data_IF_917073091028
#
_entry.id   IF_917073091028
#
_cell.length_a   1.000
_cell.length_b   1.000
_cell.length_c   1.000
_cell.angle_alpha   90.00
_cell.angle_beta   90.00
_cell.angle_gamma   90.00
#
_symmetry.space_group_name_H-M   'P 1'
#
loop_
_entity.id
_entity.type
_entity.pdbx_description
1 polymer ?
#
# COMPACT_ATOMS: atom_id res chain seq x y z
N UNK A 1 -53.25 -23.95 -26.42
CA UNK A 1 -52.11 -24.30 -27.51
C UNK A 1 -51.76 -23.31 -27.30
N UNK A 2 -51.94 -21.73 -27.95
CA UNK A 2 -51.05 -20.70 -27.89
C UNK A 2 -50.49 -20.08 -26.66
N UNK A 3 -51.15 -19.97 -25.54
CA UNK A 3 -50.47 -20.07 -23.99
C UNK A 3 -49.25 -20.62 -23.83
N UNK A 4 -49.09 -22.00 -24.58
CA UNK A 4 -47.85 -22.64 -24.05
C UNK A 4 -46.62 -21.86 -25.33
N UNK A 5 -46.93 -21.08 -26.40
CA UNK A 5 -46.25 -20.78 -26.97
C UNK A 5 -45.48 -19.99 -26.94
N UNK A 6 -46.44 -18.66 -26.53
CA UNK A 6 -46.20 -17.53 -25.77
C UNK A 6 -45.49 -17.55 -24.68
N UNK A 7 -45.17 -18.43 -24.09
CA UNK A 7 -44.92 -18.34 -22.73
C UNK A 7 -43.54 -18.83 -23.14
N UNK A 8 -43.17 -19.98 -23.93
CA UNK A 8 -41.72 -20.35 -24.61
C UNK A 8 -40.69 -19.28 -25.14
N UNK A 9 -41.86 -18.13 -26.37
CA UNK A 9 -41.05 -17.95 -26.95
C UNK A 9 -40.56 -16.48 -25.82
N UNK A 10 -41.42 -16.42 -24.72
CA UNK A 10 -40.68 -15.06 -23.86
C UNK A 10 -39.82 -15.85 -22.96
N UNK A 11 -39.45 -16.98 -22.79
CA UNK A 11 -38.25 -17.29 -22.25
C UNK A 11 -37.23 -17.30 -22.67
N UNK A 12 -37.56 -17.71 -23.98
CA UNK A 12 -36.25 -17.63 -25.05
C UNK A 12 -35.33 -16.05 -24.77
N UNK A 13 -36.38 -15.11 -25.27
CA UNK A 13 -36.12 -13.93 -25.13
C UNK A 13 -35.34 -13.80 -23.92
N UNK A 14 -36.03 -13.71 -22.53
CA UNK A 14 -35.52 -13.74 -21.20
C UNK A 14 -34.13 -14.14 -21.38
N UNK A 15 -33.88 -15.58 -21.74
CA UNK A 15 -32.40 -16.40 -21.79
C UNK A 15 -31.59 -15.44 -22.56
N UNK A 16 -31.99 -15.04 -23.83
CA UNK A 16 -31.14 -13.93 -24.78
C UNK A 16 -30.47 -12.69 -24.27
N UNK A 17 -31.24 -12.05 -22.94
CA UNK A 17 -30.72 -10.65 -22.75
C UNK A 17 -30.15 -11.24 -21.27
N UNK A 18 -30.26 -12.20 -20.88
CA UNK A 18 -29.22 -12.82 -19.75
C UNK A 18 -27.94 -13.20 -20.15
N UNK A 19 -28.10 -14.11 -21.67
CA UNK A 19 -26.71 -13.78 -22.16
C UNK A 19 -26.17 -12.61 -22.37
N UNK A 20 -26.32 -11.62 -22.99
CA UNK A 20 -26.06 -10.84 -23.33
C UNK A 20 -25.33 -9.26 -22.59
N UNK A 21 -26.73 -9.32 -20.95
CA UNK A 21 -25.72 -9.03 -19.87
C UNK A 21 -24.64 -9.76 -19.42
N UNK A 22 -24.17 -10.83 -18.78
CA UNK A 22 -23.51 -11.97 -18.93
C UNK A 22 -22.10 -11.72 -20.15
N UNK A 23 -22.87 -11.34 -21.21
CA UNK A 23 -21.17 -10.85 -22.23
C UNK A 23 -20.39 -9.47 -22.07
N UNK A 24 -21.51 -8.55 -21.33
CA UNK A 24 -21.46 -7.30 -21.16
C UNK A 24 -20.57 -7.45 -19.94
N UNK A 25 -21.16 -7.90 -18.63
CA UNK A 25 -19.91 -8.02 -17.76
C UNK A 25 -18.85 -8.79 -17.87
N UNK A 26 -18.35 -9.46 -18.51
CA UNK A 26 -17.13 -10.49 -19.00
C UNK A 26 -16.52 -9.31 -20.03
N UNK A 27 -16.58 -8.57 -20.60
CA UNK A 27 -16.03 -7.50 -21.69
C UNK A 27 -15.62 -6.54 -20.39
N UNK A 28 -16.70 -6.29 -19.14
CA UNK A 28 -15.94 -4.83 -18.29
C UNK A 28 -14.81 -5.49 -17.32
N UNK A 29 -14.86 -6.61 -16.91
CA UNK A 29 -13.93 -7.36 -16.19
C UNK A 29 -12.75 -7.66 -17.41
N UNK A 30 -13.29 -8.07 -18.36
CA UNK A 30 -11.47 -7.90 -19.66
C UNK A 30 -10.50 -7.02 -19.36
N UNK A 31 -11.80 -6.01 -19.48
CA UNK A 31 -11.29 -4.26 -19.63
C UNK A 31 -10.31 -3.89 -18.35
N UNK A 32 -10.92 -4.35 -17.33
CA UNK A 32 -10.68 -4.17 -16.06
C UNK A 32 -9.33 -4.95 -15.50
N UNK A 33 -9.07 -6.28 -16.33
CA UNK A 33 -7.81 -7.53 -16.12
C UNK A 33 -6.70 -6.49 -17.02
N UNK A 34 -7.09 -5.97 -18.30
CA UNK A 34 -6.01 -5.24 -19.60
C UNK A 34 -5.30 -4.01 -18.41
N UNK A 35 -6.32 -3.38 -17.70
CA UNK A 35 -5.98 -1.70 -17.10
C UNK A 35 -4.97 -2.55 -16.07
N UNK A 36 -5.35 -3.56 -15.13
CA UNK A 36 -4.75 -4.02 -14.17
C UNK A 36 -3.08 -4.50 -14.21
N UNK A 37 -3.29 -4.83 -15.92
CA UNK A 37 -2.06 -5.85 -16.56
C UNK A 37 -0.35 -4.63 -16.79
N UNK A 38 -1.59 -3.56 -17.73
CA UNK A 38 -0.78 -2.39 -18.07
C UNK A 38 -0.44 -1.75 -16.74
N UNK A 39 -0.75 -1.76 -15.41
CA UNK A 39 -0.84 -0.99 -14.29
C UNK A 39 1.16 -1.72 -13.67
N UNK A 40 0.69 -2.78 -14.15
CA UNK A 40 1.75 -3.92 -13.47
C UNK A 40 2.87 -3.78 -14.25
N UNK A 41 2.97 -3.68 -15.61
CA UNK A 41 3.76 -3.31 -16.32
C UNK A 41 4.47 -2.26 -16.55
N UNK A 42 3.69 -0.87 -16.11
CA UNK A 42 4.42 0.37 -16.06
C UNK A 42 4.98 0.33 -14.42
N UNK A 43 4.48 -0.56 -13.13
CA UNK A 43 5.32 -0.91 -12.11
C UNK A 43 6.21 -1.64 -11.96
N UNK A 44 7.01 -2.32 -13.22
CA UNK A 44 7.88 -3.00 -13.41
C UNK A 44 9.14 -2.01 -13.48
N UNK A 45 8.41 -1.26 -14.80
CA UNK A 45 9.42 -0.46 -15.61
C UNK A 45 9.92 0.33 -14.68
N UNK A 46 8.92 1.04 -13.42
CA UNK A 46 9.24 2.15 -12.77
C UNK A 46 10.20 0.99 -11.27
N UNK A 47 10.29 -0.13 -11.14
CA UNK A 47 11.36 -0.73 -10.65
C UNK A 47 12.92 -0.71 -11.25
N UNK A 48 12.64 -0.52 -12.80
CA UNK A 48 13.81 -1.19 -13.31
C UNK A 48 14.43 -0.04 -13.83
N UNK A 49 13.65 1.18 -14.19
CA UNK A 49 14.20 2.95 -14.23
C UNK A 49 14.72 3.11 -12.72
N UNK A 50 14.61 2.91 -11.37
CA UNK A 50 15.12 3.01 -10.15
C UNK A 50 16.90 3.51 -10.32
N UNK A 51 17.75 2.98 -11.47
CA UNK A 51 18.93 2.91 -11.86
C UNK A 51 19.57 4.57 -12.02
N UNK A 52 18.34 5.56 -12.81
CA UNK A 52 18.81 6.42 -13.24
C UNK A 52 17.67 7.38 -12.46
N UNK A 53 17.20 7.29 -11.51
CA UNK A 53 16.40 7.89 -10.61
C UNK A 53 17.12 7.99 -9.59
N UNK A 54 17.92 7.10 -8.90
CA UNK A 54 18.91 7.98 -7.66
C UNK A 54 20.31 8.34 -8.37
N UNK A 55 20.30 8.64 -9.43
CA UNK A 55 21.42 9.75 -10.24
C UNK A 55 20.94 10.82 -10.14
N UNK A 56 19.66 11.03 -10.40
CA UNK A 56 18.79 12.20 -10.61
C UNK A 56 18.69 13.10 -8.57
N UNK A 57 18.45 11.94 -8.24
CA UNK A 57 18.14 12.39 -6.73
C UNK A 57 19.33 12.97 -5.75
N UNK A 58 20.51 12.18 -6.18
CA UNK A 58 21.92 12.72 -6.01
C UNK A 58 21.92 13.83 -6.67
N UNK A 59 22.38 14.17 -7.92
CA UNK A 59 22.63 15.77 -8.45
C UNK A 59 21.24 16.64 -7.96
N UNK A 60 20.15 16.51 -7.65
CA UNK A 60 19.11 17.47 -7.19
C UNK A 60 19.71 17.91 -5.61
N UNK A 61 20.19 16.93 -4.84
CA UNK A 61 20.87 16.79 -3.16
C UNK A 61 21.62 17.79 -3.29
N UNK A 62 22.43 17.42 -4.30
CA UNK A 62 23.69 18.25 -4.19
C UNK A 62 24.02 19.78 -4.73
N UNK A 63 22.47 19.76 -5.94
CA UNK A 63 22.68 21.02 -6.11
C UNK A 63 21.41 21.89 -5.13
N UNK A 64 20.58 21.18 -3.89
CA UNK A 64 20.12 21.82 -3.37
C UNK A 64 20.24 22.12 -1.96
N UNK A 65 21.58 21.17 -2.04
CA UNK A 65 22.24 21.24 -0.45
C UNK A 65 21.58 20.47 0.72
N UNK A 66 20.41 19.70 0.25
CA UNK A 66 20.04 18.66 1.30
C UNK A 66 20.72 17.28 0.98
N UNK A 67 20.85 16.36 2.09
CA UNK A 67 21.44 15.17 2.78
C UNK A 67 21.03 14.10 1.69
N UNK A 68 20.82 13.32 1.24
CA UNK A 68 20.22 11.88 1.16
C UNK A 68 20.74 10.86 1.59
N UNK A 69 19.68 10.06 2.49
CA UNK A 69 20.30 8.73 3.24
C UNK A 69 19.83 7.16 2.05
N UNK A 70 20.65 6.77 1.58
CA UNK A 70 20.13 5.60 0.62
C UNK A 70 19.86 4.35 2.13
N UNK A 71 18.61 4.25 1.84
CA UNK A 71 18.17 2.95 2.79
C UNK A 71 18.02 1.53 2.18
N UNK A 72 18.43 0.88 2.16
CA UNK A 72 18.19 -0.86 1.66
C UNK A 72 17.25 -1.65 2.54
N UNK A 73 15.83 -1.70 1.74
CA UNK A 73 14.53 -2.23 1.96
C UNK A 73 14.39 -3.64 1.54
N UNK A 74 13.39 -4.43 2.31
CA UNK A 74 12.80 -5.55 2.04
C UNK A 74 11.68 -5.10 1.94
N UNK A 75 10.98 -5.54 0.70
CA UNK A 75 9.37 -5.63 0.44
C UNK A 75 9.15 -6.83 1.10
N UNK A 76 7.72 -6.65 1.82
CA UNK A 76 7.09 -7.86 2.52
C UNK A 76 6.00 -7.81 1.86
N UNK A 77 5.45 -8.56 1.32
CA UNK A 77 3.76 -8.79 0.35
C UNK A 77 3.53 -10.36 1.46
N UNK A 78 2.26 -10.00 1.46
CA UNK A 78 1.41 -11.34 1.89
C UNK A 78 1.15 -12.10 0.48
N UNK A 79 1.75 -13.91 0.85
CA UNK A 79 1.46 -14.73 -0.04
C UNK A 79 0.26 -14.57 -0.96
N UNK A 80 -1.06 -14.61 -0.24
CA UNK A 80 -2.07 -14.48 -0.87
C UNK A 80 -2.55 -13.20 -2.02
N UNK A 81 -1.64 -12.00 -1.84
CA UNK A 81 -1.59 -10.74 -2.66
C UNK A 81 -0.40 -11.44 -3.82
N UNK A 82 0.82 -11.76 -3.83
CA UNK A 82 1.43 -12.26 -4.41
C UNK A 82 0.85 -13.01 -5.27
N UNK A 83 0.07 -14.08 -5.16
CA UNK A 83 -0.20 -15.30 -5.67
C UNK A 83 -1.19 -14.51 -6.63
N UNK A 84 -2.35 -13.86 -6.51
CA UNK A 84 -3.37 -12.62 -7.15
C UNK A 84 -2.33 -11.92 -7.90
N UNK A 85 -1.48 -10.78 -7.83
CA UNK A 85 -0.83 -9.98 -8.64
C UNK A 85 0.34 -10.38 -9.69
N UNK A 86 1.38 -11.85 -9.42
CA UNK A 86 2.21 -12.20 -9.89
C UNK A 86 2.33 -13.62 -9.41
N UNK A 87 1.41 -14.64 -9.93
CA UNK A 87 1.18 -15.83 -10.04
C UNK A 87 2.85 -16.36 -10.73
N UNK A 88 3.15 -15.69 -11.68
CA UNK A 88 4.89 -16.46 -12.52
C UNK A 88 6.16 -16.53 -11.15
N UNK A 89 5.50 -15.17 -10.17
CA UNK A 89 6.62 -15.52 -9.18
C UNK A 89 7.04 -16.82 -8.17
N UNK A 90 5.63 -17.63 -8.46
CA UNK A 90 6.05 -18.96 -7.27
C UNK A 90 5.92 -20.29 -7.84
N UNK A 91 7.05 -20.75 -7.36
CA UNK A 91 7.25 -22.19 -7.64
C UNK A 91 6.18 -22.90 -6.54
N UNK A 92 5.50 -23.66 -6.35
CA UNK A 92 4.42 -23.85 -5.83
C UNK A 92 4.66 -24.74 -4.03
N UNK A 93 6.48 -25.14 -4.82
CA UNK A 93 6.70 -26.49 -4.08
C UNK A 93 7.56 -26.09 -2.62
N UNK A 94 7.89 -24.84 -2.58
CA UNK A 94 8.90 -24.29 -1.26
C UNK A 94 7.93 -23.19 -0.40
N UNK A 95 6.28 -23.09 -0.52
CA UNK A 95 5.99 -22.19 0.87
C UNK A 95 6.46 -22.55 1.57
N UNK A 96 6.47 -21.78 2.91
CA UNK A 96 5.95 -22.04 4.04
C UNK A 96 4.25 -21.66 4.32
N UNK A 97 3.77 -22.28 5.09
CA UNK A 97 2.17 -22.76 5.20
C UNK A 97 1.89 -21.37 5.61
N UNK A 98 1.39 -21.05 4.53
CA UNK A 98 0.43 -19.48 4.90
C UNK A 98 0.01 -19.45 6.29
N UNK A 99 -0.23 -18.26 6.82
CA UNK A 99 -1.30 -18.37 8.01
C UNK A 99 -0.98 -18.00 9.05
N UNK A 100 0.30 -18.04 9.70
CA UNK A 100 1.12 -17.63 10.87
C UNK A 100 0.07 -16.80 12.00
N UNK A 101 -0.08 -17.04 13.07
CA UNK A 101 -0.73 -16.69 14.10
C UNK A 101 -0.45 -15.59 15.01
N UNK A 102 -0.56 -14.70 15.09
CA UNK A 102 0.20 -13.51 16.74
C UNK A 102 -0.05 -14.57 17.89
N UNK A 103 0.52 -14.22 18.70
CA UNK A 103 0.05 -14.53 20.13
C UNK A 103 -0.84 -13.65 20.44
N UNK A 104 -2.25 -14.69 21.21
CA UNK A 104 -3.04 -13.67 21.99
C UNK A 104 -2.60 -12.44 22.98
N UNK A 105 -3.45 -11.17 22.73
CA UNK A 105 -3.61 -10.28 23.70
C UNK A 105 -4.85 -10.66 24.45
N UNK A 106 -4.12 -9.90 25.88
CA UNK A 106 -4.79 -9.59 26.89
C UNK A 106 -6.46 -8.47 26.76
N UNK A 107 -7.50 -9.47 25.89
CA UNK A 107 -8.40 -8.20 25.58
C UNK A 107 -9.35 -7.78 26.54
N UNK A 108 -8.86 -8.16 27.95
CA UNK A 108 -10.46 -7.10 29.11
C UNK A 108 -9.14 -5.91 28.95
N UNK A 109 -7.57 -6.14 29.06
CA UNK A 109 -7.15 -4.48 29.07
C UNK A 109 -6.75 -3.84 27.55
N UNK A 110 -6.53 -4.51 26.49
CA UNK A 110 -6.24 -4.41 25.22
C UNK A 110 -7.30 -4.40 24.42
N UNK A 111 -8.59 -3.74 24.07
CA UNK A 111 -8.88 -3.22 22.92
C UNK A 111 -8.67 -3.14 21.50
N UNK A 112 -9.07 -4.20 20.79
CA UNK A 112 -9.01 -3.64 19.41
C UNK A 112 -9.97 -2.75 19.45
N UNK A 113 -9.21 -1.54 17.99
CA UNK A 113 -10.38 -0.63 17.51
C UNK A 113 -9.62 0.28 16.23
N UNK A 114 -10.14 1.53 15.99
CA UNK A 114 -9.65 2.20 14.85
C UNK A 114 -8.86 3.37 15.34
N UNK A 115 -8.38 4.26 14.89
CA UNK A 115 -7.62 5.24 15.40
C UNK A 115 -8.90 6.87 14.84
N UNK A 116 -8.98 7.55 15.58
CA UNK A 116 -9.63 8.91 15.35
C UNK A 116 -8.77 10.21 14.80
N UNK A 117 -8.97 10.84 14.14
CA UNK A 117 -8.35 11.49 13.46
C UNK A 117 -7.47 12.66 14.49
N UNK A 118 -7.57 12.56 15.93
CA UNK A 118 -7.23 13.52 17.58
C UNK A 118 -6.17 12.51 17.52
N UNK A 119 -6.02 11.34 17.19
CA UNK A 119 -4.79 10.61 17.59
C UNK A 119 -3.36 11.10 16.60
N UNK A 120 -3.50 11.61 15.42
CA UNK A 120 -2.51 12.00 14.44
C UNK A 120 -1.02 12.27 14.99
N UNK A 121 -1.42 13.49 16.57
CA UNK A 121 -0.35 13.55 17.04
C UNK A 121 0.56 13.02 17.56
N UNK A 122 -0.34 11.89 18.17
CA UNK A 122 0.72 10.63 18.71
C UNK A 122 1.08 9.79 17.86
N UNK A 123 0.47 9.96 16.48
CA UNK A 123 1.32 8.93 15.45
C UNK A 123 2.24 10.09 14.90
N UNK A 124 2.42 11.09 14.99
CA UNK A 124 3.24 12.03 14.11
C UNK A 124 4.20 12.00 15.25
N UNK A 125 4.12 12.00 16.45
CA UNK A 125 5.33 12.26 17.91
C UNK A 125 6.47 10.87 17.64
N UNK A 126 5.70 9.87 17.07
CA UNK A 126 6.47 8.30 17.19
C UNK A 126 6.64 8.00 15.64
N UNK A 127 6.31 8.62 14.52
CA UNK A 127 6.75 7.84 13.24
C UNK A 127 8.17 8.56 12.90
N UNK A 128 8.77 7.72 12.75
CA UNK A 128 10.24 8.53 12.03
C UNK A 128 10.43 9.51 11.64
N UNK A 129 9.31 9.48 10.57
CA UNK A 129 9.33 10.93 9.71
C UNK A 129 8.51 11.92 9.93
N UNK A 130 8.10 11.71 10.71
CA UNK A 130 6.90 12.58 11.63
C UNK A 130 7.72 13.59 12.62
N UNK A 131 7.29 14.25 13.29
CA UNK A 131 7.17 15.59 14.02
C UNK A 131 7.46 16.32 13.86
N UNK A 132 6.68 17.02 12.40
CA UNK A 132 6.14 18.17 12.00
C UNK A 132 4.88 18.39 11.39
N UNK A 133 4.24 19.44 11.54
CA UNK A 133 3.07 20.09 11.03
C UNK A 133 2.37 19.08 9.29
N UNK A 134 3.35 19.22 8.46
CA UNK A 134 3.11 18.51 7.28
C UNK A 134 2.98 16.76 7.55
N UNK A 135 3.78 16.73 7.99
CA UNK A 135 3.45 14.78 8.81
C UNK A 135 2.11 14.91 9.56
N UNK A 136 1.90 15.81 10.35
CA UNK A 136 0.74 15.29 11.13
C UNK A 136 -0.40 15.53 9.98
N UNK A 137 -0.79 16.68 9.15
CA UNK A 137 -1.54 16.79 8.07
C UNK A 137 -1.40 15.37 7.34
N UNK A 138 -0.61 14.61 6.71
CA UNK A 138 -0.65 13.73 6.38
C UNK A 138 -1.45 12.50 6.40
N UNK A 139 -0.69 12.59 8.44
CA UNK A 139 -1.31 11.19 8.79
C UNK A 139 -2.89 11.26 9.10
N UNK A 140 -3.50 12.70 9.35
CA UNK A 140 -4.58 12.78 9.44
C UNK A 140 -5.63 12.83 7.93
N UNK A 141 -4.91 13.05 7.10
CA UNK A 141 -5.60 12.68 5.99
C UNK A 141 -5.54 10.73 5.80
N UNK A 142 -4.29 10.06 6.52
CA UNK A 142 -4.64 8.92 5.89
C UNK A 142 -6.06 8.33 7.02
N UNK A 143 -5.50 9.21 8.28
CA UNK A 143 -6.82 8.21 9.15
C UNK A 143 -8.26 8.43 8.65
N UNK A 144 -8.47 9.60 8.00
CA UNK A 144 -9.72 9.89 7.34
C UNK A 144 -10.43 8.96 6.24
N UNK A 145 -9.23 8.65 5.42
CA UNK A 145 -9.06 7.84 3.70
C UNK A 145 -9.10 7.05 3.95
N UNK A 146 -7.89 5.81 4.96
CA UNK A 146 -8.28 4.57 4.92
C UNK A 146 -8.50 4.08 6.31
N UNK A 147 -8.84 2.65 6.12
CA UNK A 147 -8.86 1.82 7.13
C UNK A 147 -7.75 1.57 8.17
N UNK A 148 -7.77 2.22 9.50
CA UNK A 148 -6.92 2.11 10.27
C UNK A 148 -7.02 0.93 12.20
N UNK A 149 -6.45 0.73 12.00
CA UNK A 149 -6.11 -0.32 13.36
C UNK A 149 -5.61 -0.13 14.81
N UNK A 150 -6.03 -0.44 15.61
CA UNK A 150 -4.73 0.24 17.10
C UNK A 150 -5.23 -1.11 17.66
N UNK A 151 -5.06 -1.02 19.25
CA UNK A 151 -4.86 -1.44 20.43
C UNK A 151 -5.12 0.22 21.11
N UNK A 152 -6.28 0.39 21.96
CA UNK A 152 -6.63 0.81 23.24
C UNK A 152 -5.93 0.51 24.31
N UNK A 153 -5.48 1.26 25.40
CA UNK A 153 -4.98 0.50 26.79
C UNK A 153 -6.73 1.10 27.41
N UNK A 154 -5.85 0.90 28.47
CA UNK A 154 -6.73 0.89 29.72
C UNK A 154 -7.48 2.26 29.87
N UNK A 155 -6.63 3.48 29.70
CA UNK A 155 -6.88 4.81 30.16
C UNK A 155 -7.64 5.36 28.43
N UNK A 156 -7.89 4.36 27.55
CA UNK A 156 -9.11 4.30 26.20
C UNK A 156 -8.03 5.01 25.10
N UNK A 157 -6.67 5.18 25.05
CA UNK A 157 -5.84 5.86 24.12
C UNK A 157 -5.11 4.38 23.47
N UNK A 158 -4.74 4.86 21.98
CA UNK A 158 -3.77 3.48 21.26
C UNK A 158 -2.54 4.09 22.21
N UNK A 159 -2.23 2.56 22.27
CA UNK A 159 -1.10 2.03 22.84
C UNK A 159 -0.46 1.45 21.49
N UNK A 160 -1.27 0.29 21.11
CA UNK A 160 -0.22 0.18 19.55
C UNK A 160 -1.26 0.34 18.32
N UNK A 161 -0.33 0.69 16.87
CA UNK A 161 -1.19 0.92 15.79
C UNK A 161 -0.72 0.66 14.56
N UNK A 162 -1.27 0.56 13.50
CA UNK A 162 -0.87 0.50 11.92
C UNK A 162 -1.89 1.39 11.06
N UNK A 163 -1.37 1.99 10.14
CA UNK A 163 -1.91 2.80 9.42
C UNK A 163 -1.67 2.10 7.51
N UNK A 164 -2.34 2.88 6.76
CA UNK A 164 -2.49 2.73 5.56
C UNK A 164 -1.77 4.36 4.44
N UNK A 165 -1.21 3.95 3.96
CA UNK A 165 -1.50 6.11 2.82
C UNK A 165 -1.73 5.52 2.14
N UNK A 166 -1.82 6.46 0.59
CA UNK A 166 -2.73 6.47 -0.80
C UNK A 166 -1.72 5.66 -1.54
N UNK A 167 -0.55 5.33 -1.11
CA UNK A 167 -0.32 3.91 -1.94
C UNK A 167 -0.87 2.61 -1.81
N UNK A 168 -1.16 2.49 -0.66
CA UNK A 168 -2.10 1.26 -0.32
C UNK A 168 -0.95 0.35 0.57
N UNK A 169 0.40 0.90 0.61
CA UNK A 169 1.14 0.51 1.58
C UNK A 169 0.62 0.16 3.16
N UNK A 170 0.86 -0.79 4.08
CA UNK A 170 1.06 -0.91 5.53
C UNK A 170 2.49 -0.10 5.61
N UNK A 171 1.92 1.93 6.53
CA UNK A 171 3.13 2.74 7.07
C UNK A 171 2.63 3.13 8.08
N UNK A 172 3.57 3.47 8.83
CA UNK A 172 3.39 4.36 10.27
C UNK A 172 3.19 3.70 11.46
N UNK A 173 3.43 2.21 11.53
CA UNK A 173 3.33 1.11 12.54
C UNK A 173 3.66 1.76 13.64
N UNK A 174 3.26 1.43 15.00
CA UNK A 174 3.65 2.05 16.47
C UNK A 174 3.60 0.93 17.54
N UNK A 175 4.41 0.97 18.71
CA UNK A 175 4.00 0.77 19.50
C UNK A 175 4.45 1.47 20.92
N UNK A 176 3.48 2.12 22.04
CA UNK A 176 4.16 2.51 22.95
C UNK A 176 5.00 2.11 23.87
N UNK A 177 5.99 2.38 24.25
CA UNK A 177 7.21 2.05 24.59
C UNK A 177 7.15 1.04 26.15
N UNK A 178 6.52 1.25 26.84
CA UNK A 178 6.02 0.59 27.74
C UNK A 178 4.79 -0.95 27.49
N UNK A 179 4.65 -0.92 26.04
CA UNK A 179 3.67 -1.98 25.98
C UNK A 179 4.66 -2.74 24.70
N UNK A 180 5.98 -2.06 24.62
CA UNK A 180 7.00 -3.25 23.39
C UNK A 180 7.02 -4.52 23.60
N UNK A 181 7.59 -5.33 23.29
CA UNK A 181 8.26 -6.75 23.52
C UNK A 181 6.75 -7.95 23.80
N UNK A 182 5.56 -7.41 23.83
CA UNK A 182 4.44 -7.89 23.82
C UNK A 182 4.08 -8.88 22.53
N UNK A 183 4.64 -8.92 21.74
CA UNK A 183 4.22 -9.25 20.43
C UNK A 183 2.42 -8.38 19.87
N UNK A 184 2.22 -6.97 20.72
CA UNK A 184 1.44 -6.51 19.94
C UNK A 184 1.48 -5.78 18.29
N UNK A 185 2.33 -5.49 17.88
CA UNK A 185 1.92 -5.16 16.48
C UNK A 185 1.66 -6.18 15.64
N UNK A 186 2.50 -7.66 16.19
CA UNK A 186 2.40 -8.59 15.61
C UNK A 186 0.69 -9.05 15.29
N UNK A 187 0.17 -8.97 16.44
CA UNK A 187 -1.65 -8.96 16.24
C UNK A 187 -1.96 -7.98 15.46
N UNK A 188 -1.95 -7.03 15.62
CA UNK A 188 -2.15 -5.97 14.70
C UNK A 188 -2.25 -5.61 13.58
N UNK A 189 -0.76 -5.82 12.62
CA UNK A 189 -0.51 -6.25 11.41
C UNK A 189 -1.42 -7.23 11.43
N UNK A 190 -1.63 -8.23 11.69
CA UNK A 190 -1.98 -9.52 10.96
C UNK A 190 -3.53 -9.23 11.50
N UNK A 191 -4.82 -8.90 12.38
CA UNK A 191 -6.23 -8.25 12.34
C UNK A 191 -6.28 -7.22 11.10
N UNK A 192 -5.37 -6.70 10.48
CA UNK A 192 -5.50 -5.62 9.61
C UNK A 192 -5.14 -6.27 8.07
N UNK A 193 -4.32 -7.13 8.07
CA UNK A 193 -3.84 -7.80 7.05
C UNK A 193 -5.15 -8.79 6.61
N UNK A 194 -5.80 -9.55 7.62
CA UNK A 194 -6.98 -10.23 7.52
C UNK A 194 -8.13 -9.31 6.71
N UNK A 195 -8.31 -8.15 7.42
CA UNK A 195 -9.58 -7.16 7.10
C UNK A 195 -9.38 -6.69 5.31
N UNK A 196 -8.24 -6.11 5.21
CA UNK A 196 -7.64 -5.79 4.12
C UNK A 196 -7.58 -6.90 2.79
N UNK A 197 -7.36 -8.44 3.04
CA UNK A 197 -7.29 -9.45 2.12
C UNK A 197 -8.66 -9.35 2.38
N UNK A 198 -9.85 -9.73 3.05
CA UNK A 198 -11.17 -9.81 2.78
C UNK A 198 -11.99 -8.43 1.87
N UNK A 199 -11.14 -7.15 1.93
CA UNK A 199 -11.29 -6.07 1.12
C UNK A 199 -10.97 -6.21 -0.12
N UNK A 200 -9.99 -6.90 -0.67
CA UNK A 200 -9.27 -7.08 -1.92
C UNK A 200 -8.36 -6.30 -1.86
N UNK A 201 -7.73 -5.54 -0.87
CA UNK A 201 -6.80 -4.74 -1.05
C UNK A 201 -5.36 -5.80 -0.49
N UNK A 202 -4.45 -5.43 -1.55
CA UNK A 202 -2.88 -5.64 -1.31
C UNK A 202 -1.96 -5.38 -0.09
N UNK A 203 -1.56 -6.74 0.77
CA UNK A 203 -1.24 -6.35 2.29
C UNK A 203 0.38 -6.33 1.58
N UNK A 204 0.93 -5.58 1.61
CA UNK A 204 2.45 -5.01 1.81
C UNK A 204 2.80 -3.85 2.46
N UNK A 205 4.50 -3.96 2.41
CA UNK A 205 4.93 -2.78 3.20
C UNK A 205 6.47 -2.99 2.88
N UNK A 206 7.16 -1.94 3.49
CA UNK A 206 8.72 -1.82 3.09
C UNK A 206 9.35 -2.01 4.84
N UNK A 207 10.44 -2.54 4.63
CA UNK A 207 11.30 -2.83 6.25
C UNK A 207 12.31 -2.46 5.86
N UNK A 208 12.60 -1.50 6.63
CA UNK A 208 14.62 -1.76 6.46
C UNK A 208 15.57 -2.55 6.99
N UNK A 209 16.50 -2.69 6.21
CA UNK A 209 17.31 -4.43 5.90
C UNK A 209 17.81 -4.18 7.96
N UNK A 210 18.14 -3.48 8.63
CA UNK A 210 18.40 -3.22 9.69
C UNK A 210 17.22 -3.36 10.59
N UNK A 211 15.70 -2.85 10.49
CA UNK A 211 14.70 -3.15 11.13
C UNK A 211 14.19 -4.61 11.35
N UNK A 212 15.20 -5.57 12.38
CA UNK A 212 15.28 -6.85 12.68
C UNK A 212 13.81 -7.33 13.03
N UNK A 213 12.77 -6.35 14.26
CA UNK A 213 12.33 -6.43 15.21
C UNK A 213 10.87 -6.85 13.93
N UNK A 214 10.62 -5.91 12.80
CA UNK A 214 9.78 -5.62 11.99
C UNK A 214 9.84 -6.77 11.09
N UNK A 215 11.07 -7.26 10.42
CA UNK A 215 11.46 -8.51 9.92
C UNK A 215 10.79 -9.53 10.11
N UNK A 216 11.39 -9.81 12.06
CA UNK A 216 10.83 -11.38 12.45
C UNK A 216 9.14 -11.02 12.72
N UNK A 217 8.86 -9.78 12.76
CA UNK A 217 6.97 -9.59 12.61
C UNK A 217 6.82 -10.32 11.23
N UNK A 218 7.11 -10.00 10.32
CA UNK A 218 7.07 -10.56 8.76
C UNK A 218 6.93 -12.14 8.89
N UNK A 219 7.79 -12.51 9.25
CA UNK A 219 8.60 -14.39 9.48
C UNK A 219 7.29 -14.76 10.22
N UNK A 220 7.06 -14.77 11.10
CA UNK A 220 6.26 -14.96 12.31
C UNK A 220 5.23 -15.26 11.62
N UNK A 221 4.24 -14.11 10.58
CA UNK A 221 3.09 -13.90 9.63
C UNK A 221 2.90 -14.85 8.83
N UNK A 222 4.19 -15.40 8.27
CA UNK A 222 4.67 -16.06 6.87
C UNK A 222 3.98 -15.30 5.97
N UNK A 223 4.91 -13.97 5.97
CA UNK A 223 4.71 -12.88 4.78
C UNK A 223 6.06 -12.81 3.63
N UNK A 224 6.03 -12.60 2.41
CA UNK A 224 7.22 -13.21 1.68
C UNK A 224 8.15 -12.12 1.99
N UNK A 225 9.31 -12.19 1.67
CA UNK A 225 10.03 -10.92 1.80
C UNK A 225 11.11 -11.02 0.30
N UNK A 226 11.02 -9.73 -0.59
CA UNK A 226 11.51 -9.99 -1.42
C UNK A 226 12.27 -8.39 -0.85
N UNK A 227 14.11 -8.93 -1.77
CA UNK A 227 15.00 -7.74 -1.83
C UNK A 227 14.41 -6.34 -2.30
N UNK A 228 14.59 -5.27 -2.00
CA UNK A 228 14.53 -3.95 -2.80
C UNK A 228 15.59 -3.46 -2.63
N UNK A 229 16.13 -2.97 -3.68
CA UNK A 229 17.50 -2.52 -3.87
C UNK A 229 16.46 -0.49 -4.61
N UNK A 230 15.93 -0.02 -3.19
CA UNK A 230 15.20 1.22 -3.68
C UNK A 230 15.88 2.47 -2.60
N UNK A 231 16.24 3.77 -2.84
CA UNK A 231 16.12 4.78 -1.92
C UNK A 231 14.80 4.52 -0.96
N UNK A 232 14.67 4.01 0.02
CA UNK A 232 13.88 4.39 0.89
C UNK A 232 14.11 5.46 1.85
N UNK A 233 14.16 6.18 0.93
CA UNK A 233 13.35 7.13 1.21
C UNK A 233 11.94 8.00 0.67
N UNK A 234 11.48 7.63 1.36
CA UNK A 234 10.11 8.23 0.81
C UNK A 234 11.12 9.70 0.49
N UNK A 235 10.42 10.23 -0.86
CA UNK A 235 10.51 11.52 -0.69
C UNK A 235 9.37 12.05 0.26
N UNK A 236 9.19 11.87 0.97
CA UNK A 236 8.57 12.49 2.07
C UNK A 236 9.07 14.25 1.25
N UNK A 237 8.27 14.77 0.30
CA UNK A 237 8.57 15.86 -0.12
C UNK A 237 8.56 17.13 0.86
N UNK A 238 8.58 16.59 2.11
CA UNK A 238 8.38 17.52 3.22
C UNK A 238 9.71 18.21 3.90
N UNK A 239 11.05 18.11 3.45
CA UNK A 239 11.54 19.15 3.37
C UNK A 239 11.59 20.30 2.17
N UNK A 240 10.97 21.09 2.83
CA UNK A 240 11.19 22.63 2.46
C UNK A 240 11.27 23.76 1.32
N UNK A 241 11.44 22.72 -0.01
CA UNK A 241 12.12 23.11 -0.59
C UNK A 241 11.40 22.99 -2.83
N UNK A 242 10.58 21.58 -2.37
CA UNK A 242 10.59 21.48 -3.65
C UNK A 242 8.65 21.69 -4.30
N UNK A 243 8.04 22.38 -3.44
CA UNK A 243 6.51 22.52 -3.77
C UNK A 243 6.40 23.76 -4.28
N UNK A 244 6.61 24.34 -4.85
CA UNK A 244 6.63 25.77 -5.81
C UNK A 244 6.74 25.77 -7.32
N UNK A 245 6.56 24.66 -7.74
CA UNK A 245 6.59 24.55 -9.38
C UNK A 245 5.94 22.96 -9.72
N UNK A 246 5.50 21.99 -9.18
CA UNK A 246 5.04 21.09 -9.84
C UNK A 246 3.72 20.76 -9.44
N UNK A 247 2.92 21.68 -10.52
CA UNK A 247 1.35 21.79 -10.56
C UNK A 247 1.30 20.46 -11.72
N UNK A 248 0.79 19.16 -10.87
CA UNK A 248 0.32 18.28 -12.36
C UNK A 248 -0.86 18.74 -12.95
N UNK A 249 -1.10 19.17 -13.53
CA UNK A 249 -1.85 18.90 -14.74
C UNK A 249 -2.06 18.04 -16.11
N UNK A 250 -2.84 17.21 -15.98
CA UNK A 250 -2.34 16.05 -16.93
C UNK A 250 -2.99 16.61 -18.17
N UNK A 251 -2.05 16.66 -19.10
CA UNK A 251 -2.44 16.91 -20.51
C UNK A 251 -0.81 16.11 -21.05
N UNK A 252 -1.20 15.14 -21.47
CA UNK A 252 -0.64 14.65 -22.88
C UNK A 252 -1.08 15.16 -24.04
N UNK A 253 -0.05 15.08 -24.77
CA UNK A 253 -0.44 16.01 -26.63
C UNK A 253 1.09 16.67 -27.33
N UNK A 254 1.68 15.81 -27.90
CA UNK A 254 2.42 15.50 -29.00
C UNK A 254 2.75 16.91 -29.84
N UNK A 255 3.48 17.28 -30.33
CA UNK A 255 4.05 17.65 -31.36
C UNK A 255 5.22 18.45 -31.49
N UNK A 256 6.18 17.70 -32.82
CA UNK A 256 7.23 18.61 -33.28
C UNK A 256 7.41 19.99 -33.33
N UNK A 257 8.71 20.46 -33.01
CA UNK A 257 8.75 21.88 -33.09
C UNK A 257 10.26 22.41 -32.80
N UNK A 258 11.64 23.13 -34.06
CA UNK A 258 12.32 23.06 -34.37
C UNK A 258 12.28 24.78 -33.23
N UNK A 259 13.74 24.71 -33.14
CA UNK A 259 14.95 25.88 -32.73
C UNK A 259 14.11 27.10 -31.88
N UNK A 260 15.27 27.56 -31.17
CA UNK A 260 16.47 28.30 -31.62
C UNK A 260 17.67 29.10 -30.26
N UNK A 261 18.02 29.08 -30.15
CA UNK A 261 19.91 30.14 -29.66
C UNK A 261 19.12 30.77 -29.47
N UNK A 262 19.55 31.27 -27.61
CA UNK A 262 19.73 32.86 -27.49
C UNK A 262 20.61 32.11 -25.99
N UNK A 263 22.29 32.91 -25.50
CA UNK A 263 23.09 34.16 -26.04
C UNK A 263 22.43 34.50 -24.51
N UNK A 264 22.52 34.98 -23.80
CA UNK A 264 23.99 36.24 -22.86
C UNK A 264 24.58 35.35 -21.89
#
# INVERSE_FOLDING_TARGET
MEDKFDNMSKNQEEMKKNQEEMKNDIADVKNSIESTKSRLEEAEDCISSQSNLNEVIQNLAARKSFKVQHTQCFIFVMLDTVKKLIPSLFDVKNLPPGGGKPKAINQEILKPSSLDVTHAALVNKFWHFGGNERSQRFIERCIQTFPTFCLLGPEGNPVCWNLMDQTGEIRMAGTLPEFQKQGLITYVIYIQSQALNNLGFPVYYHTDKNNKIMQKVSYNLHISAYPVLGTSGTVCLCDSVLQTSIRWAPTCGSSNGSVDREKE
#
